data_IF_699403091753
#
_entry.id   IF_699403091753
#
_cell.length_a   1.000
_cell.length_b   1.000
_cell.length_c   1.000
_cell.angle_alpha   90.00
_cell.angle_beta   90.00
_cell.angle_gamma   90.00
#
_symmetry.space_group_name_H-M   'P 1'
#
loop_
_entity.id
_entity.type
_entity.pdbx_description
1 polymer ?
#
# COMPACT_ATOMS: atom_id res chain seq x y z
N UNK A 1 -3.41 -2.40 -9.17
CA UNK A 1 -2.71 -3.60 -9.48
C UNK A 1 -2.57 -4.13 -8.30
N UNK A 2 -2.87 -5.58 -8.12
CA UNK A 2 -2.58 -6.31 -6.65
C UNK A 2 -1.28 -7.08 -6.75
N UNK A 3 -0.13 -6.96 -6.02
CA UNK A 3 0.71 -7.61 -5.86
C UNK A 3 1.01 -8.51 -4.55
N UNK A 4 1.64 -10.08 -4.90
CA UNK A 4 1.97 -10.66 -3.95
C UNK A 4 2.27 -10.40 -2.82
N UNK A 5 3.64 -9.63 -2.91
CA UNK A 5 4.31 -9.64 -1.73
C UNK A 5 4.73 -8.00 -1.45
N UNK A 6 5.83 -7.50 -0.81
CA UNK A 6 6.19 -6.19 -0.66
C UNK A 6 7.44 -6.09 -1.29
N UNK A 7 8.19 -7.31 -2.22
CA UNK A 7 8.83 -7.27 -3.17
C UNK A 7 8.57 -6.59 -4.36
N UNK A 8 6.94 -7.25 -4.60
CA UNK A 8 6.68 -7.06 -6.05
C UNK A 8 6.26 -5.58 -5.42
N UNK A 9 5.67 -5.09 -4.82
CA UNK A 9 5.12 -3.96 -4.28
C UNK A 9 6.32 -2.76 -4.84
N UNK A 10 7.79 -3.24 -4.46
CA UNK A 10 8.82 -2.12 -4.53
C UNK A 10 9.82 -2.14 -5.74
N UNK A 11 9.36 -3.28 -6.44
CA UNK A 11 9.72 -3.22 -7.71
C UNK A 11 9.07 -2.59 -8.98
N UNK A 12 7.35 -2.87 -8.69
CA UNK A 12 6.76 -2.14 -9.67
C UNK A 12 6.45 -0.61 -9.16
N UNK A 13 6.95 -0.01 -7.82
CA UNK A 13 6.65 1.07 -7.67
C UNK A 13 7.97 2.06 -8.19
N UNK A 14 9.09 1.03 -7.93
CA UNK A 14 10.31 1.95 -8.82
C UNK A 14 10.19 1.87 -10.07
N UNK A 15 9.66 1.19 -11.06
CA UNK A 15 9.68 0.80 -12.65
C UNK A 15 8.97 2.00 -12.90
N UNK A 16 7.94 2.52 -12.03
CA UNK A 16 6.21 2.77 -12.64
C UNK A 16 6.43 4.44 -12.14
N UNK A 17 7.47 4.56 -10.85
CA UNK A 17 7.75 6.54 -10.86
C UNK A 17 8.81 6.61 -11.39
N UNK A 18 9.62 5.65 -12.30
CA UNK A 18 10.66 6.54 -13.29
C UNK A 18 10.14 7.44 -14.51
N UNK A 19 10.68 8.26 -14.50
CA UNK A 19 10.07 9.73 -15.03
C UNK A 19 8.66 10.19 -14.91
N UNK A 20 8.07 9.56 -13.39
CA UNK A 20 6.41 9.99 -13.20
C UNK A 20 6.39 10.41 -11.86
N UNK A 21 5.23 10.12 -11.16
CA UNK A 21 5.01 10.95 -9.27
C UNK A 21 4.67 9.83 -8.98
N UNK A 22 5.10 9.97 -7.34
CA UNK A 22 4.69 9.67 -6.34
C UNK A 22 3.17 10.45 -6.02
N UNK A 23 2.22 9.30 -5.34
CA UNK A 23 1.10 9.84 -4.60
C UNK A 23 0.70 9.22 -3.49
N UNK A 24 -0.64 9.59 -2.84
CA UNK A 24 -0.72 8.60 -1.38
C UNK A 24 -1.76 7.38 -1.50
N UNK A 25 -1.44 6.21 -0.45
CA UNK A 25 -2.34 5.52 -0.20
C UNK A 25 -2.06 4.19 -1.42
N UNK A 26 -0.62 4.50 -2.10
CA UNK A 26 0.09 3.69 -2.83
C UNK A 26 -0.56 4.01 -4.88
N UNK A 27 -0.68 4.95 -4.47
CA UNK A 27 -1.16 5.48 -6.17
C UNK A 27 0.28 6.27 -6.46
N UNK A 28 0.38 6.33 -7.81
CA UNK A 28 1.35 6.90 -8.76
C UNK A 28 0.86 7.14 -10.20
N UNK A 29 1.43 7.97 -10.65
CA UNK A 29 1.63 8.50 -12.13
C UNK A 29 2.68 8.26 -13.02
N UNK A 30 2.46 6.92 -13.90
CA UNK A 30 3.67 6.65 -14.84
C UNK A 30 4.25 7.86 -15.21
N UNK A 31 5.44 7.41 -16.50
CA UNK A 31 6.13 8.82 -17.09
C UNK A 31 4.80 9.27 -18.46
N UNK A 32 3.91 8.49 -18.62
CA UNK A 32 2.61 8.81 -19.43
C UNK A 32 1.70 9.48 -19.30
N UNK A 33 1.46 9.68 -17.72
CA UNK A 33 0.05 10.49 -17.31
C UNK A 33 -0.45 9.31 -16.63
N UNK A 34 -0.44 8.03 -16.94
CA UNK A 34 -1.56 6.95 -16.10
C UNK A 34 -1.81 6.97 -14.69
N UNK A 35 -1.95 7.16 -14.11
CA UNK A 35 -2.40 6.50 -12.79
C UNK A 35 -2.92 5.19 -12.65
N UNK A 36 -1.48 4.77 -11.41
CA UNK A 36 -1.90 3.56 -10.75
C UNK A 36 -2.20 3.59 -9.48
N UNK A 37 -2.52 2.08 -8.97
CA UNK A 37 -2.33 2.02 -7.57
C UNK A 37 -2.13 0.47 -7.59
N UNK A 38 -0.64 0.70 -6.71
CA UNK A 38 -0.02 -0.81 -6.09
C UNK A 38 -0.68 -1.00 -4.69
N UNK A 39 -0.74 -2.23 -4.78
CA UNK A 39 -1.38 -2.58 -3.33
C UNK A 39 -1.21 -4.00 -3.00
N UNK A 40 -0.41 -4.37 -2.01
CA UNK A 40 0.25 -5.44 -1.73
C UNK A 40 -1.31 -6.45 -1.08
N UNK A 41 -1.24 -7.69 -1.40
CA UNK A 41 -2.59 -8.20 -1.26
C UNK A 41 -2.66 -8.22 0.14
N UNK A 42 -1.93 -8.35 0.69
CA UNK A 42 -1.91 -8.47 3.04
C UNK A 42 -2.71 -7.07 2.98
N UNK A 43 -3.03 -5.71 2.47
CA UNK A 43 -3.69 -4.65 2.44
C UNK A 43 -5.03 -5.05 2.32
N UNK A 44 -5.62 -6.06 1.15
CA UNK A 44 -6.62 -6.12 1.26
C UNK A 44 -7.06 -7.13 2.08
N UNK A 45 -6.31 -8.13 2.39
CA UNK A 45 -7.06 -9.04 3.75
C UNK A 45 -7.04 -8.06 4.76
N UNK A 46 -6.44 -7.22 5.45
CA UNK A 46 -6.56 -6.09 6.19
C UNK A 46 -7.63 -5.39 6.35
N UNK A 47 -8.12 -4.99 4.89
CA UNK A 47 -9.00 -4.57 4.96
C UNK A 47 -10.23 -5.29 5.39
N UNK A 48 -10.56 -6.30 4.73
CA UNK A 48 -11.54 -6.82 4.76
C UNK A 48 -11.37 -8.58 6.13
N UNK A 49 -10.72 -7.29 7.20
CA UNK A 49 -10.83 -8.38 8.35
C UNK A 49 -12.00 -8.01 8.95
N UNK A 50 -12.70 -9.42 9.50
CA UNK A 50 -13.70 -9.45 10.16
C UNK A 50 -13.41 -8.55 11.72
N UNK A 51 -12.39 -7.97 12.15
CA UNK A 51 -12.27 -7.13 13.42
C UNK A 51 -12.19 -5.55 12.62
N UNK A 52 -13.70 -4.69 13.08
CA UNK A 52 -13.03 -3.62 12.59
C UNK A 52 -12.17 -2.87 12.88
N UNK A 53 -11.78 -2.85 14.30
CA UNK A 53 -10.89 -2.00 14.40
C UNK A 53 -9.98 -2.49 14.10
N UNK A 54 -9.67 -3.68 13.73
CA UNK A 54 -7.80 -3.70 12.68
C UNK A 54 -8.21 -3.08 11.17
N UNK A 55 -9.19 -3.33 10.35
CA UNK A 55 -9.43 -2.81 9.64
C UNK A 55 -9.13 -1.26 9.45
N UNK A 56 -9.66 -0.74 10.43
CA UNK A 56 -9.45 0.69 10.60
C UNK A 56 -8.02 1.14 11.24
N UNK A 57 -7.29 0.54 11.83
CA UNK A 57 -5.80 1.24 11.65
C UNK A 57 -5.26 0.83 10.67
N UNK A 58 -5.14 0.03 10.04
CA UNK A 58 -4.81 -0.47 8.67
C UNK A 58 -5.33 0.12 8.01
N UNK A 59 -6.17 1.10 7.43
CA UNK A 59 -6.95 2.51 6.86
C UNK A 59 -6.07 3.18 7.10
N UNK A 60 -6.04 3.47 8.48
CA UNK A 60 -5.91 5.01 8.97
C UNK A 60 -3.70 4.87 8.65
N UNK A 61 -3.38 3.75 8.73
CA UNK A 61 -2.00 3.74 8.58
C UNK A 61 -1.61 3.83 7.23
N UNK A 62 -2.73 3.24 6.23
CA UNK A 62 -2.85 3.17 4.81
C UNK A 62 -2.93 4.86 4.07
N UNK A 63 -3.79 5.57 5.00
CA UNK A 63 -3.87 7.08 4.29
C UNK A 63 -2.26 8.04 4.56
N UNK A 64 -1.36 7.43 5.69
CA UNK A 64 0.00 7.95 5.34
C UNK A 64 0.87 7.52 5.28
N UNK A 65 0.70 7.12 3.84
CA UNK A 65 1.87 6.28 3.23
C UNK A 65 1.45 6.87 1.73
N UNK A 66 2.74 6.87 0.97
CA UNK A 66 3.05 7.06 -0.36
C UNK A 66 3.15 5.42 -1.39
N UNK A 67 4.12 4.71 -1.50
CA UNK A 67 4.50 3.69 -1.40
C UNK A 67 3.58 2.77 -0.43
N UNK A 68 2.70 1.41 -0.42
CA UNK A 68 2.53 0.96 0.89
C UNK A 68 3.53 -0.03 1.22
N UNK A 69 3.32 0.06 2.39
CA UNK A 69 4.59 -0.47 3.32
C UNK A 69 3.96 -1.88 4.27
N UNK A 70 4.05 -3.54 3.96
CA UNK A 70 3.59 -4.62 4.48
C UNK A 70 3.64 -4.40 5.70
N UNK A 71 4.35 -4.39 6.39
CA UNK A 71 5.65 -4.19 7.82
C UNK A 71 4.63 -3.08 9.01
N UNK A 72 4.27 -2.18 8.26
CA UNK A 72 3.89 -0.17 9.02
C UNK A 72 2.71 -0.69 9.20
N UNK A 73 2.01 -1.25 7.99
CA UNK A 73 0.24 -1.98 8.15
C UNK A 73 0.21 -3.09 8.95
N UNK A 74 1.29 -3.85 9.25
CA UNK A 74 0.35 -5.16 10.02
C UNK A 74 0.78 -4.84 11.89
N UNK A 75 2.00 -4.05 11.48
CA UNK A 75 2.07 -3.17 13.30
C UNK A 75 1.18 -2.48 13.68
N UNK A 76 0.63 -0.93 12.41
CA UNK A 76 -0.50 -0.32 12.87
C UNK A 76 -1.99 -1.46 13.34
N UNK A 77 -2.13 -2.32 12.78
CA UNK A 77 -3.33 -3.18 12.83
C UNK A 77 -3.26 -4.11 14.07
N UNK A 78 -1.74 -4.68 14.20
CA UNK A 78 -1.78 -5.05 15.84
C UNK A 78 -0.72 -4.66 16.58
N UNK A 79 -0.64 -3.19 16.91
CA UNK A 79 0.20 -2.96 17.62
C UNK A 79 0.40 -3.44 18.88
N UNK A 80 2.14 -3.62 19.21
CA UNK A 80 2.37 -4.65 20.23
C UNK A 80 3.85 -3.54 20.88
N UNK A 81 3.43 -3.27 22.58
CA UNK A 81 4.51 -3.12 22.89
C UNK A 81 5.75 -3.68 23.06
#
# INVERSE_FOLDING_TARGET
MDCADQNEVDRLWTRLTDGGQESQCGWLKDRYGLSWQIIPRQLTELLNDPDPARATRATQAMLGMRKIDVHQLLQAADPRP
#
